data_IF_435431197769
#
_entry.id   IF_435431197769
#
_cell.length_a   1.000
_cell.length_b   1.000
_cell.length_c   1.000
_cell.angle_alpha   90.00
_cell.angle_beta   90.00
_cell.angle_gamma   90.00
#
_symmetry.space_group_name_H-M   'P 1'
#
loop_
_entity.id
_entity.type
_entity.pdbx_description
1 polymer ?
#
# COMPACT_ATOMS: atom_id res chain seq x y z
N UNK A 1 4.30 20.65 8.96
CA UNK A 1 2.70 21.17 8.20
C UNK A 1 2.65 21.98 7.76
N UNK A 2 2.10 23.26 9.24
CA UNK A 2 2.10 24.36 8.63
C UNK A 2 2.80 25.14 8.05
N UNK A 3 4.66 25.14 8.32
CA UNK A 3 5.38 26.04 7.53
C UNK A 3 5.50 25.37 6.26
N UNK A 4 5.46 24.03 6.26
CA UNK A 4 5.55 23.23 4.91
C UNK A 4 4.57 24.12 3.69
N UNK A 5 3.44 23.98 4.58
CA UNK A 5 2.19 24.53 3.76
C UNK A 5 2.06 26.41 3.43
N UNK A 6 2.68 26.89 4.78
CA UNK A 6 2.99 28.31 3.79
C UNK A 6 4.01 28.88 3.15
N UNK A 7 5.30 27.54 2.99
CA UNK A 7 6.37 27.68 2.07
C UNK A 7 5.63 27.28 0.84
N UNK A 8 4.66 26.46 0.33
CA UNK A 8 4.41 25.53 -0.61
C UNK A 8 3.17 26.38 -1.85
N UNK A 9 2.59 27.20 -0.67
CA UNK A 9 1.75 28.36 -0.85
C UNK A 9 2.67 29.29 -1.44
N UNK A 10 3.47 30.22 -0.91
CA UNK A 10 4.49 31.22 -1.40
C UNK A 10 5.63 30.59 -2.89
N UNK A 11 5.74 29.58 -2.70
CA UNK A 11 6.05 28.72 -3.89
C UNK A 11 5.60 28.75 -5.38
N UNK A 12 4.34 28.80 -4.64
CA UNK A 12 3.25 28.32 -5.76
C UNK A 12 2.72 29.86 -6.46
N UNK A 13 2.68 30.86 -5.44
CA UNK A 13 2.51 32.45 -5.56
C UNK A 13 3.27 33.21 -6.29
N UNK A 14 4.54 32.50 -6.71
CA UNK A 14 5.96 33.12 -7.39
C UNK A 14 5.52 32.38 -8.66
N UNK A 15 5.02 30.83 -8.42
CA UNK A 15 5.30 30.25 -9.84
C UNK A 15 4.28 30.80 -10.82
N UNK A 16 2.75 31.12 -10.04
CA UNK A 16 1.20 31.65 -10.84
C UNK A 16 1.94 33.58 -10.71
N UNK A 17 2.75 33.88 -9.50
CA UNK A 17 3.24 35.15 -10.93
C UNK A 17 3.93 35.32 -11.94
N UNK A 18 3.52 36.51 -12.85
CA UNK A 18 4.61 36.46 -13.71
C UNK A 18 5.74 37.39 -13.65
N UNK A 19 6.57 37.13 -12.43
CA UNK A 19 7.75 37.09 -11.80
C UNK A 19 8.64 37.38 -12.94
N UNK A 20 9.01 38.17 -13.32
CA UNK A 20 10.49 38.92 -13.99
C UNK A 20 10.87 39.20 -13.65
N UNK A 21 12.42 39.39 -13.71
CA UNK A 21 13.63 39.64 -12.74
C UNK A 21 13.62 41.35 -12.97
N UNK A 22 12.54 41.94 -12.61
CA UNK A 22 12.69 43.36 -12.91
C UNK A 22 13.18 44.04 -11.41
N UNK A 23 14.23 45.14 -12.00
CA UNK A 23 15.41 45.89 -11.03
C UNK A 23 14.32 46.22 -9.62
N UNK A 24 13.11 46.01 -9.69
CA UNK A 24 12.10 46.92 -8.59
C UNK A 24 11.86 45.86 -7.53
N UNK A 25 12.68 45.31 -6.56
CA UNK A 25 11.83 44.57 -5.28
C UNK A 25 10.68 45.07 -5.02
N UNK A 26 9.80 45.94 -5.04
CA UNK A 26 8.78 46.59 -4.73
C UNK A 26 7.37 46.17 -5.64
N UNK A 27 8.17 46.31 -7.02
CA UNK A 27 7.00 45.49 -7.82
C UNK A 27 6.85 44.02 -7.69
N UNK A 28 8.02 43.59 -7.76
CA UNK A 28 8.03 41.68 -7.52
C UNK A 28 7.05 42.07 -6.28
N UNK A 29 7.52 42.06 -5.28
CA UNK A 29 6.58 41.75 -3.96
C UNK A 29 4.91 41.96 -4.17
N UNK A 30 4.71 43.38 -4.91
CA UNK A 30 3.64 43.23 -5.37
C UNK A 30 2.79 42.66 -6.64
N UNK A 31 3.63 41.86 -6.82
CA UNK A 31 3.13 40.84 -8.08
C UNK A 31 2.59 39.35 -7.32
N UNK A 32 3.86 39.34 -6.51
CA UNK A 32 3.48 38.36 -5.50
C UNK A 32 2.51 37.96 -4.67
N UNK A 33 2.01 39.44 -4.33
CA UNK A 33 1.31 39.74 -3.33
C UNK A 33 -0.27 39.36 -3.98
N UNK A 34 -0.18 39.87 -5.31
CA UNK A 34 -1.52 40.53 -6.31
C UNK A 34 -1.75 38.56 -6.50
N UNK A 35 -0.75 37.25 -6.58
CA UNK A 35 -1.11 36.31 -6.55
C UNK A 35 -1.25 35.47 -5.47
N UNK A 36 -1.27 35.77 -3.97
CA UNK A 36 -1.46 35.29 -2.83
C UNK A 36 -3.03 35.58 -2.67
N UNK A 37 -3.39 37.14 -3.25
CA UNK A 37 -4.69 37.60 -2.99
C UNK A 37 -5.48 36.63 -4.29
N UNK A 38 -5.18 35.76 -5.28
CA UNK A 38 -5.96 34.92 -6.17
C UNK A 38 -6.89 33.69 -4.92
N UNK A 39 -5.99 33.62 -4.28
CA UNK A 39 -6.41 32.96 -2.94
C UNK A 39 -7.17 33.06 -2.24
N UNK A 40 -8.71 33.59 -2.75
CA UNK A 40 -9.80 34.45 -1.69
C UNK A 40 -11.18 33.49 -1.19
N UNK A 41 -11.23 32.10 -1.87
CA UNK A 41 -12.43 31.34 -1.09
C UNK A 41 -11.60 29.55 -0.99
N UNK A 42 -12.68 28.70 -0.94
CA UNK A 42 -12.61 27.75 -0.88
C UNK A 42 -11.94 27.08 -1.97
N UNK A 43 -13.16 27.53 -3.56
CA UNK A 43 -12.47 27.13 -4.80
C UNK A 43 -11.52 27.40 -5.31
N UNK A 44 -10.97 28.72 -5.43
CA UNK A 44 -9.55 29.11 -5.55
C UNK A 44 -8.50 28.95 -4.30
N UNK A 45 -9.06 27.94 -3.77
CA UNK A 45 -7.93 27.59 -2.38
C UNK A 45 -6.66 26.75 -2.59
N UNK A 46 -5.64 26.92 -3.00
CA UNK A 46 -4.52 25.91 -2.45
C UNK A 46 -4.23 24.91 -1.60
N UNK A 47 -4.24 23.57 -2.68
CA UNK A 47 -4.64 22.25 -2.17
C UNK A 47 -2.93 22.09 -1.18
N UNK A 48 -2.90 22.35 0.16
CA UNK A 48 -1.88 22.36 1.29
C UNK A 48 -2.31 20.64 1.65
N UNK A 49 -0.76 20.20 2.95
CA UNK A 49 -0.61 19.06 3.01
C UNK A 49 -2.10 19.20 4.77
N UNK A 50 -2.23 20.12 4.91
CA UNK A 50 -3.28 20.58 6.28
C UNK A 50 -4.82 20.84 5.31
N UNK A 51 -5.24 20.94 4.32
CA UNK A 51 -6.03 21.03 3.85
C UNK A 51 -5.93 22.15 2.64
N UNK A 52 -7.45 22.90 2.59
CA UNK A 52 -7.41 24.17 1.36
C UNK A 52 -6.87 25.33 2.24
N UNK A 53 -6.63 26.13 1.75
CA UNK A 53 -5.72 27.35 2.18
C UNK A 53 -6.53 28.46 1.37
N UNK A 54 -7.07 29.45 1.79
CA UNK A 54 -7.03 30.87 1.62
C UNK A 54 -7.28 31.89 1.86
N UNK A 55 -7.45 33.07 1.71
CA UNK A 55 -7.28 34.45 2.78
C UNK A 55 -8.69 35.13 2.47
N UNK A 56 -8.97 35.53 3.74
CA UNK A 56 -10.32 36.08 3.74
C UNK A 56 -10.18 37.42 3.15
N UNK A 57 -11.51 38.62 3.25
CA UNK A 57 -11.15 39.92 2.98
C UNK A 57 -10.26 40.39 3.88
N UNK A 58 -9.57 40.01 5.08
CA UNK A 58 -8.92 40.53 5.82
C UNK A 58 -7.08 40.30 5.77
N UNK A 59 -7.27 39.31 4.91
CA UNK A 59 -5.64 38.52 4.58
C UNK A 59 -5.33 37.06 5.80
N UNK A 60 -6.57 37.13 6.61
CA UNK A 60 -6.36 35.81 7.23
C UNK A 60 -6.97 34.31 6.68
N UNK A 61 -5.98 33.30 7.21
CA UNK A 61 -6.44 32.27 7.05
C UNK A 61 -7.53 31.50 7.50
N UNK A 62 -9.17 30.81 6.69
CA UNK A 62 -9.95 30.46 6.64
C UNK A 62 -9.95 28.96 7.27
N UNK A 63 -9.98 28.15 8.83
CA UNK A 63 -9.52 27.19 8.76
C UNK A 63 -10.73 26.38 9.75
N UNK A 64 -10.61 25.65 9.04
CA UNK A 64 -12.16 25.19 10.35
C UNK A 64 -11.10 24.31 11.29
N UNK A 65 -11.54 24.77 12.86
CA UNK A 65 -10.68 24.59 14.09
C UNK A 65 -10.73 22.80 14.15
N UNK A 66 -9.68 22.24 13.85
CA UNK A 66 -9.80 20.39 14.85
C UNK A 66 -9.73 20.55 15.90
N UNK A 67 -10.61 19.44 16.58
CA UNK A 67 -10.65 19.51 17.97
C UNK A 67 -9.94 18.16 18.37
N UNK A 68 -9.30 18.09 19.29
CA UNK A 68 -8.54 16.95 19.80
C UNK A 68 -7.89 17.14 21.32
N UNK A 69 -7.95 15.86 21.95
CA UNK A 69 -7.78 16.01 23.25
C UNK A 69 -6.88 15.08 23.39
N UNK A 70 -5.42 15.42 24.89
CA UNK A 70 -5.29 14.21 25.13
C UNK A 70 -5.68 13.34 25.98
N UNK A 71 -5.41 11.80 25.54
CA UNK A 71 -5.82 10.75 26.40
C UNK A 71 -4.58 9.97 26.33
N UNK A 72 -4.01 9.83 28.19
CA UNK A 72 -3.17 9.20 28.50
C UNK A 72 -2.16 9.88 27.45
N UNK A 73 -1.21 10.66 26.88
CA UNK A 73 -0.31 11.16 25.86
C UNK A 73 -0.83 10.81 24.99
N UNK A 74 -1.75 10.14 24.50
CA UNK A 74 -2.40 9.85 22.82
C UNK A 74 -2.99 10.71 22.50
N UNK A 75 -2.68 11.42 21.37
CA UNK A 75 -3.65 12.61 20.37
C UNK A 75 -4.94 11.79 20.12
N UNK A 76 -5.92 12.49 20.49
CA UNK A 76 -7.44 11.67 20.44
C UNK A 76 -8.28 12.50 19.31
N UNK A 77 -8.67 12.56 18.36
CA UNK A 77 -9.45 13.55 17.60
C UNK A 77 -11.13 13.44 18.27
N UNK A 78 -11.50 14.20 18.06
CA UNK A 78 -13.45 14.31 18.32
C UNK A 78 -13.59 13.52 17.58
N UNK A 79 -15.20 12.63 18.01
CA UNK A 79 -16.10 12.08 16.82
C UNK A 79 -16.52 12.59 16.06
N UNK A 80 -16.73 13.50 16.15
CA UNK A 80 -17.56 14.78 15.38
C UNK A 80 -16.17 15.76 15.04
N UNK A 81 -16.01 16.01 13.80
CA UNK A 81 -15.51 17.44 13.22
C UNK A 81 -16.46 18.15 12.10
N UNK A 82 -16.02 19.48 12.06
CA UNK A 82 -16.61 20.25 11.48
C UNK A 82 -15.53 20.65 9.69
N UNK A 83 -16.10 20.52 8.64
CA UNK A 83 -15.29 21.36 7.55
C UNK A 83 -16.57 22.07 7.04
N UNK A 84 -15.49 22.97 6.39
CA UNK A 84 -16.35 24.23 5.71
C UNK A 84 -16.54 23.90 4.92
N UNK A 85 -17.83 24.28 3.98
CA UNK A 85 -18.66 24.04 2.70
C UNK A 85 -18.63 25.01 1.63
N UNK A 86 -18.33 24.98 0.53
CA UNK A 86 -18.16 26.05 -0.84
C UNK A 86 -19.32 26.53 -0.45
N UNK A 87 -19.92 27.76 -0.85
CA UNK A 87 -21.22 28.73 -0.87
C UNK A 87 -21.80 28.12 -2.47
N UNK A 88 -21.29 26.90 -2.81
CA UNK A 88 -22.04 25.98 -4.32
C UNK A 88 -22.43 25.07 -3.87
N UNK A 89 -22.31 24.22 -2.84
CA UNK A 89 -22.57 23.75 -2.02
C UNK A 89 -23.95 23.46 -1.00
N UNK A 90 -24.34 24.69 -0.81
CA UNK A 90 -25.62 24.85 0.00
C UNK A 90 -26.51 24.76 -0.94
N UNK A 91 -27.62 24.07 -0.67
CA UNK A 91 -29.02 23.81 -1.16
C UNK A 91 -30.59 24.18 -0.15
N UNK A 92 -30.98 23.97 -1.11
CA UNK A 92 -31.89 24.69 -0.31
C UNK A 92 -32.49 23.54 0.96
N UNK A 93 -32.24 22.58 1.28
CA UNK A 93 -32.61 21.92 2.64
C UNK A 93 -31.41 22.40 3.83
N UNK A 94 -30.50 23.04 3.28
CA UNK A 94 -29.55 23.89 4.80
C UNK A 94 -30.43 24.28 6.09
N UNK A 95 -31.19 24.09 5.88
CA UNK A 95 -32.20 24.90 7.24
C UNK A 95 -32.78 23.68 7.56
N UNK A 96 -33.10 23.01 7.14
CA UNK A 96 -33.10 21.01 7.61
C UNK A 96 -32.35 20.87 7.89
N UNK A 97 -31.04 20.69 7.36
CA UNK A 97 -29.49 20.31 7.53
C UNK A 97 -28.78 20.72 9.06
N UNK A 98 -29.43 22.14 9.23
CA UNK A 98 -29.03 22.58 10.14
C UNK A 98 -29.75 22.06 11.13
N UNK A 99 -31.23 22.68 11.26
CA UNK A 99 -31.75 22.06 12.32
C UNK A 99 -31.42 20.16 12.86
N UNK A 100 -31.52 20.02 11.66
CA UNK A 100 -30.59 18.09 12.48
C UNK A 100 -29.88 17.46 12.90
N UNK A 101 -28.49 19.40 12.58
CA UNK A 101 -27.49 18.63 13.26
C UNK A 101 -26.76 18.66 12.48
N UNK A 102 -26.89 18.15 11.54
CA UNK A 102 -25.72 17.45 10.35
C UNK A 102 -24.84 19.19 9.68
N UNK A 103 -25.29 20.67 9.85
CA UNK A 103 -24.36 21.48 9.35
C UNK A 103 -24.71 22.45 11.10
N UNK A 104 -23.91 23.01 10.68
CA UNK A 104 -23.98 24.41 11.34
C UNK A 104 -23.61 25.95 10.76
N UNK A 105 -23.86 26.89 11.29
CA UNK A 105 -23.89 27.82 10.83
C UNK A 105 -23.52 29.21 11.55
N UNK A 106 -22.08 29.30 11.55
CA UNK A 106 -21.91 30.43 12.65
C UNK A 106 -20.79 31.38 11.70
N UNK A 107 -22.17 32.73 11.75
CA UNK A 107 -21.78 33.71 11.22
C UNK A 107 -22.11 33.59 9.62
N UNK A 108 -20.93 33.94 8.99
CA UNK A 108 -21.53 33.60 7.25
C UNK A 108 -20.77 32.65 6.95
N UNK A 109 -20.24 31.45 7.98
CA UNK A 109 -19.58 29.95 7.53
C UNK A 109 -20.60 29.79 7.59
N UNK A 110 -21.08 28.15 6.94
CA UNK A 110 -21.26 26.68 7.07
C UNK A 110 -20.44 25.83 6.88
N UNK A 111 -20.39 24.76 7.79
CA UNK A 111 -20.15 24.11 8.16
C UNK A 111 -20.39 22.64 8.68
N UNK A 112 -20.66 21.54 7.56
CA UNK A 112 -21.01 20.31 7.64
C UNK A 112 -19.88 19.23 8.59
N UNK A 113 -20.89 18.67 9.62
CA UNK A 113 -20.27 17.66 10.43
C UNK A 113 -19.93 16.54 9.88
N UNK A 114 -18.36 16.56 9.82
CA UNK A 114 -17.82 15.28 9.34
C UNK A 114 -17.66 14.16 10.76
N UNK A 115 -18.46 12.47 10.81
CA UNK A 115 -18.17 11.52 11.58
C UNK A 115 -16.54 11.07 11.82
N UNK A 116 -16.00 11.00 12.59
CA UNK A 116 -14.79 10.13 12.78
C UNK A 116 -15.00 8.20 13.29
N UNK A 117 -14.53 7.95 12.25
CA UNK A 117 -14.94 6.37 13.26
C UNK A 117 -13.36 6.20 13.18
N UNK A 118 -13.04 5.47 14.71
CA UNK A 118 -11.85 4.94 14.93
C UNK A 118 -11.81 3.46 14.31
N UNK A 119 -11.03 3.00 13.94
CA UNK A 119 -10.76 1.91 13.77
C UNK A 119 -9.41 1.25 13.90
N UNK A 120 -9.57 -0.18 14.26
CA UNK A 120 -8.44 -1.22 14.52
C UNK A 120 -8.18 -2.54 13.74
N UNK A 121 -7.84 -2.94 13.21
CA UNK A 121 -7.52 -4.28 12.95
C UNK A 121 -6.16 -5.45 13.46
N UNK A 122 -7.43 -6.18 14.06
CA UNK A 122 -5.55 -7.94 15.08
C UNK A 122 -5.54 -8.52 13.78
N UNK A 123 -4.52 -9.20 13.89
CA UNK A 123 -4.69 -10.26 12.57
C UNK A 123 -4.87 -11.27 13.71
N UNK A 124 -5.60 -12.51 12.94
CA UNK A 124 -5.59 -13.74 13.46
C UNK A 124 -4.73 -14.89 12.77
N UNK A 125 -5.53 -14.74 11.74
CA UNK A 125 -4.26 -15.69 10.31
C UNK A 125 -4.33 -15.46 9.46
N UNK A 126 -3.26 -15.82 8.18
CA UNK A 126 -3.32 -15.89 7.36
C UNK A 126 -2.78 -17.48 6.46
N UNK A 127 -3.75 -17.82 5.79
CA UNK A 127 -3.34 -18.84 5.67
C UNK A 127 -4.09 -18.91 3.99
N UNK A 128 -3.75 -20.38 3.37
CA UNK A 128 -3.90 -20.80 1.89
C UNK A 128 -3.23 -19.79 1.18
N UNK A 129 -1.64 -19.43 1.70
CA UNK A 129 -1.78 -18.36 0.85
C UNK A 129 -1.15 -18.94 -1.04
N UNK A 130 -1.99 -18.57 -1.57
CA UNK A 130 -1.90 -19.11 -3.18
C UNK A 130 -1.02 -18.11 -3.71
N UNK A 131 0.68 -18.58 -4.46
CA UNK A 131 1.24 -17.52 -4.71
C UNK A 131 0.82 -17.35 -6.56
N UNK A 132 0.02 -18.41 -7.01
CA UNK A 132 -0.10 -18.54 -8.59
C UNK A 132 -1.44 -17.32 -8.66
N UNK A 133 -2.84 -17.69 -7.63
CA UNK A 133 -3.52 -16.25 -8.06
C UNK A 133 -3.28 -14.93 -6.92
N UNK A 134 -2.00 -15.06 -6.30
CA UNK A 134 -1.33 -13.77 -5.46
C UNK A 134 -2.77 -13.23 -4.42
N UNK A 135 -3.15 -14.33 -3.72
CA UNK A 135 -4.08 -14.11 -2.81
C UNK A 135 -3.87 -14.95 -1.36
N UNK A 136 -4.18 -14.57 -0.42
CA UNK A 136 -4.56 -15.31 0.84
C UNK A 136 -5.56 -15.27 1.49
N UNK A 137 -6.12 -16.99 2.57
CA UNK A 137 -7.11 -16.52 3.27
C UNK A 137 -6.41 -15.85 4.45
N UNK A 138 -7.51 -14.47 5.01
CA UNK A 138 -7.26 -13.81 6.26
C UNK A 138 -8.38 -13.70 7.06
N UNK A 139 -8.02 -13.97 7.96
CA UNK A 139 -9.10 -13.98 8.92
C UNK A 139 -8.04 -12.81 10.23
N UNK A 140 -8.96 -11.54 10.86
CA UNK A 140 -8.62 -10.57 11.52
C UNK A 140 -10.01 -10.11 12.41
N UNK A 141 -9.39 -9.31 13.26
CA UNK A 141 -10.59 -8.67 13.97
C UNK A 141 -10.81 -6.93 13.49
N UNK A 142 -11.90 -6.59 13.64
CA UNK A 142 -12.50 -5.28 12.73
C UNK A 142 -12.99 -4.88 14.27
N UNK A 143 -12.03 -3.79 14.82
CA UNK A 143 -12.91 -2.78 16.05
C UNK A 143 -13.03 -1.45 15.54
N UNK A 144 -14.60 -1.04 15.69
CA UNK A 144 -15.21 0.30 15.34
C UNK A 144 -15.15 0.81 16.58
N UNK A 145 -15.11 2.17 16.58
CA UNK A 145 -15.74 2.89 17.61
C UNK A 145 -16.10 3.75 17.21
N UNK A 146 -16.87 4.61 17.38
CA UNK A 146 -17.91 5.48 16.60
C UNK A 146 -18.89 6.39 17.50
N UNK A 147 -19.73 6.94 17.17
CA UNK A 147 -20.92 7.81 17.97
C UNK A 147 -21.88 7.26 17.15
N UNK A 148 -23.47 7.48 17.78
CA UNK A 148 -24.12 7.20 17.19
C UNK A 148 -24.70 7.42 15.43
N UNK A 149 -25.55 6.81 14.48
CA UNK A 149 -25.70 7.27 12.95
C UNK A 149 -24.51 6.71 11.90
N UNK A 150 -23.68 5.76 12.43
CA UNK A 150 -22.61 5.10 11.82
C UNK A 150 -23.14 3.58 11.46
N UNK A 151 -23.40 2.68 10.09
CA UNK A 151 -23.51 1.63 10.16
C UNK A 151 -22.07 0.87 9.60
N UNK A 152 -21.96 0.33 10.56
CA UNK A 152 -21.09 -0.98 10.43
C UNK A 152 -20.48 -1.68 9.23
N UNK A 153 -21.90 -1.79 8.84
CA UNK A 153 -21.90 -3.54 7.99
C UNK A 153 -22.08 -2.89 6.52
N UNK A 154 -21.88 -1.81 6.34
CA UNK A 154 -21.58 -0.59 4.98
C UNK A 154 -20.32 -0.71 4.79
N UNK A 155 -19.15 -1.20 5.25
CA UNK A 155 -18.11 -1.25 5.22
C UNK A 155 -17.73 -1.70 3.96
N UNK A 156 -16.70 -1.73 2.64
CA UNK A 156 -16.49 -2.40 1.66
C UNK A 156 -15.12 -2.70 1.66
N UNK A 157 -14.50 -3.82 1.35
CA UNK A 157 -13.03 -4.10 1.45
C UNK A 157 -12.77 -4.14 -0.13
N UNK A 158 -11.27 -3.45 -0.62
CA UNK A 158 -11.61 -3.22 -1.91
C UNK A 158 -10.87 -4.08 -2.32
N UNK A 159 -9.95 -4.93 -1.57
CA UNK A 159 -8.45 -6.17 -2.01
C UNK A 159 -9.16 -7.38 -2.08
N UNK A 160 -10.42 -7.38 -2.24
CA UNK A 160 -10.78 -9.01 -2.51
C UNK A 160 -11.44 -9.51 -3.51
N UNK A 161 -11.21 -11.12 -4.00
CA UNK A 161 -11.67 -11.30 -4.82
C UNK A 161 -13.16 -12.16 -5.04
N UNK A 162 -13.84 -12.27 -3.39
CA UNK A 162 -15.16 -12.38 -2.96
C UNK A 162 -15.63 -11.25 -2.87
N UNK A 163 -17.32 -11.44 -3.67
CA UNK A 163 -18.25 -10.58 -3.74
C UNK A 163 -18.74 -10.38 -2.28
N UNK A 164 -18.50 -10.37 -1.17
CA UNK A 164 -18.75 -10.34 0.02
C UNK A 164 -18.21 -11.40 0.98
N UNK A 165 -17.11 -10.91 1.65
CA UNK A 165 -16.45 -11.13 2.90
C UNK A 165 -16.88 -11.58 4.01
N UNK A 166 -16.89 -12.34 4.51
CA UNK A 166 -17.70 -13.16 5.70
C UNK A 166 -17.14 -11.61 7.07
N UNK A 167 -18.60 -11.30 7.94
CA UNK A 167 -18.15 -10.54 8.85
C UNK A 167 -19.24 -10.89 9.53
N UNK A 168 -19.00 -11.36 11.02
CA UNK A 168 -19.79 -11.68 12.09
C UNK A 168 -19.09 -10.70 13.19
N UNK A 169 -20.53 -10.50 13.96
CA UNK A 169 -20.19 -9.58 14.94
C UNK A 169 -20.11 -10.25 15.94
N UNK A 170 -19.17 -9.82 16.88
CA UNK A 170 -18.22 -10.65 18.61
C UNK A 170 -18.63 -10.12 19.25
N UNK A 171 -18.67 -9.03 19.69
CA UNK A 171 -19.63 -8.14 20.68
C UNK A 171 -19.78 -6.58 20.09
N UNK A 172 -20.69 -6.04 20.74
CA UNK A 172 -20.85 -4.72 21.47
C UNK A 172 -20.70 -4.04 22.25
N UNK A 173 -19.89 -2.73 23.02
CA UNK A 173 -20.04 -2.18 24.24
C UNK A 173 -20.55 -0.81 24.05
N UNK A 174 -21.33 -0.18 24.61
CA UNK A 174 -21.78 1.23 24.17
C UNK A 174 -21.12 1.67 25.63
N UNK A 175 -20.35 2.97 25.89
CA UNK A 175 -20.37 3.82 26.73
C UNK A 175 -19.84 5.29 26.81
N UNK A 176 -20.57 6.23 27.51
CA UNK A 176 -20.87 7.45 26.87
C UNK A 176 -21.29 7.94 25.43
N UNK A 177 -21.78 7.36 25.18
CA UNK A 177 -22.27 7.71 23.90
C UNK A 177 -21.43 7.02 22.59
N UNK A 178 -20.36 6.45 22.88
CA UNK A 178 -19.15 6.08 22.15
C UNK A 178 -19.63 4.55 22.01
N UNK A 179 -20.00 3.96 20.69
CA UNK A 179 -20.10 2.09 20.30
C UNK A 179 -19.31 1.58 20.09
N UNK A 180 -18.53 0.97 20.72
CA UNK A 180 -17.33 -0.01 20.15
C UNK A 180 -17.93 -1.50 19.66
N UNK A 181 -18.05 -1.36 18.26
CA UNK A 181 -18.20 -2.94 17.99
C UNK A 181 -16.87 -3.71 17.26
N UNK A 182 -16.63 -4.92 17.79
CA UNK A 182 -15.91 -5.65 16.99
C UNK A 182 -16.37 -7.25 16.37
N UNK A 183 -15.59 -7.44 15.02
CA UNK A 183 -16.58 -8.23 13.82
C UNK A 183 -14.79 -9.35 13.99
N UNK A 184 -15.21 -10.57 13.60
CA UNK A 184 -14.59 -11.04 13.12
C UNK A 184 -14.58 -11.90 11.73
N UNK A 185 -13.38 -10.78 10.88
CA UNK A 185 -13.35 -10.89 9.32
C UNK A 185 -12.93 -11.98 8.43
N UNK A 186 -13.68 -12.57 7.90
CA UNK A 186 -12.79 -13.82 7.00
C UNK A 186 -12.89 -13.82 6.05
N UNK A 187 -11.70 -13.54 4.64
CA UNK A 187 -12.26 -13.81 3.39
C UNK A 187 -10.74 -13.92 3.05
N UNK A 188 -10.90 -13.99 1.02
CA UNK A 188 -9.49 -13.86 0.34
C UNK A 188 -9.22 -12.53 0.46
N UNK A 189 -7.79 -11.95 0.28
CA UNK A 189 -7.53 -10.77 -0.16
C UNK A 189 -6.17 -11.10 -0.98
N UNK A 190 -6.11 -10.18 -2.02
CA UNK A 190 -5.04 -9.54 -2.91
C UNK A 190 -3.62 -9.34 -1.92
N UNK A 191 -2.59 -10.15 -2.68
CA UNK A 191 -1.30 -9.84 -1.98
C UNK A 191 -0.28 -9.31 -3.67
N UNK A 192 1.19 -8.55 -2.59
CA UNK A 192 1.85 -8.13 -4.35
C UNK A 192 2.96 -9.31 -3.50
N UNK A 193 3.63 -10.13 -4.75
CA UNK A 193 4.72 -11.05 -4.30
C UNK A 193 6.30 -10.60 -5.25
N UNK A 194 7.18 -10.45 -4.20
CA UNK A 194 8.44 -10.37 -4.69
C UNK A 194 9.72 -10.93 -4.68
N UNK A 195 9.58 -11.65 -5.85
CA UNK A 195 10.02 -12.85 -6.18
C UNK A 195 11.63 -13.01 -6.47
N UNK A 196 12.63 -11.59 -6.67
CA UNK A 196 13.53 -11.40 -6.73
C UNK A 196 14.81 -12.20 -5.70
N UNK A 197 14.46 -12.08 -4.40
CA UNK A 197 14.76 -12.95 -3.29
C UNK A 197 14.55 -14.42 -3.28
N UNK A 198 13.50 -14.97 -4.44
CA UNK A 198 13.27 -16.66 -4.29
C UNK A 198 14.44 -17.32 -4.03
N UNK A 199 14.04 -18.11 -2.79
CA UNK A 199 13.32 -18.67 -1.87
C UNK A 199 12.88 -18.31 -0.85
N UNK A 200 13.38 -17.13 -0.98
CA UNK A 200 13.53 -16.11 0.66
C UNK A 200 12.68 -14.63 0.13
N UNK A 201 11.53 -14.93 -0.99
CA UNK A 201 10.42 -14.28 -1.08
C UNK A 201 9.68 -13.28 0.23
N UNK A 202 9.25 -12.26 -0.21
CA UNK A 202 8.48 -11.06 0.56
C UNK A 202 7.03 -10.58 -0.33
N UNK A 203 6.47 -10.71 0.75
CA UNK A 203 5.09 -10.49 0.09
C UNK A 203 4.55 -9.59 1.07
N UNK A 204 3.74 -8.80 0.05
CA UNK A 204 2.62 -7.52 0.89
C UNK A 204 1.36 -7.65 0.60
N UNK A 205 0.27 -8.13 1.97
CA UNK A 205 -0.77 -8.41 2.21
C UNK A 205 -1.10 -6.72 2.48
N UNK A 206 -2.08 -6.54 1.37
CA UNK A 206 -3.38 -5.48 1.64
C UNK A 206 -4.47 -5.56 2.41
N UNK A 207 -4.68 -4.64 3.25
CA UNK A 207 -6.41 -5.35 3.92
C UNK A 207 -6.75 -3.57 3.65
N UNK A 208 -7.42 -3.26 2.71
CA UNK A 208 -7.83 -1.84 2.45
C UNK A 208 -9.28 -1.41 2.36
N UNK A 209 -9.83 -0.73 3.22
CA UNK A 209 -11.58 -0.73 3.40
C UNK A 209 -12.16 0.59 3.49
N UNK A 210 -13.24 0.96 2.90
CA UNK A 210 -13.60 2.24 3.06
C UNK A 210 -15.85 2.08 3.60
N UNK A 211 -15.93 3.18 3.17
CA UNK A 211 -17.43 2.98 3.54
C UNK A 211 -18.46 2.90 2.20
N UNK A 212 -19.43 2.25 2.08
CA UNK A 212 -19.84 2.16 0.92
C UNK A 212 -20.88 3.40 0.21
N UNK A 213 -21.49 3.93 0.98
CA UNK A 213 -22.22 4.78 1.01
C UNK A 213 -21.54 6.35 1.36
N UNK A 214 -20.65 6.75 1.98
CA UNK A 214 -20.49 7.89 3.05
C UNK A 214 -19.33 8.12 2.56
N UNK A 215 -19.17 9.45 1.97
CA UNK A 215 -17.76 10.14 1.41
C UNK A 215 -17.54 10.67 2.02
N UNK A 216 -15.62 11.41 1.82
CA UNK A 216 -15.37 11.57 2.93
C UNK A 216 -15.51 12.90 3.51
N UNK A 217 -16.35 13.68 3.13
CA UNK A 217 -16.57 14.83 3.65
C UNK A 217 -17.71 14.29 4.64
N UNK A 218 -18.47 13.23 4.60
CA UNK A 218 -19.04 12.67 5.82
C UNK A 218 -18.88 12.14 7.20
N UNK A 219 -17.76 10.92 6.15
CA UNK A 219 -17.25 10.42 7.18
C UNK A 219 -15.73 10.05 6.57
N UNK A 220 -15.06 10.05 7.91
CA UNK A 220 -13.13 10.20 8.21
C UNK A 220 -13.10 8.54 8.58
N UNK A 221 -11.94 7.44 8.46
CA UNK A 221 -11.97 6.67 9.23
C UNK A 221 -9.96 7.18 10.05
N UNK A 222 -10.11 6.77 11.11
CA UNK A 222 -8.97 7.32 12.05
C UNK A 222 -8.68 6.16 12.86
N UNK A 223 -6.96 5.84 12.76
CA UNK A 223 -6.38 4.68 13.36
C UNK A 223 -6.48 4.90 14.73
N UNK A 224 -7.23 3.71 15.42
CA UNK A 224 -7.46 3.65 16.93
C UNK A 224 -5.94 3.33 17.16
N UNK A 225 -4.96 3.97 18.05
CA UNK A 225 -3.67 3.90 18.47
C UNK A 225 -3.91 3.22 20.03
N UNK A 226 -5.30 2.82 20.20
CA UNK A 226 -5.36 2.39 21.80
C UNK A 226 -5.71 0.90 21.84
N UNK A 227 -6.77 0.45 20.17
CA UNK A 227 -6.50 -0.48 20.15
C UNK A 227 -5.52 -1.11 18.59
N UNK A 228 -4.44 -0.77 18.49
CA UNK A 228 -3.57 -1.06 17.74
C UNK A 228 -2.55 -1.69 18.16
N UNK A 229 -2.93 -3.46 17.80
CA UNK A 229 -2.34 -4.57 18.27
C UNK A 229 -1.06 -4.43 16.93
N UNK A 230 -0.22 -4.85 17.73
CA UNK A 230 1.47 -5.41 16.95
C UNK A 230 1.55 -6.50 16.36
N UNK A 231 1.31 -7.08 15.02
CA UNK A 231 1.04 -8.30 14.22
C UNK A 231 2.56 -8.76 14.37
N UNK A 232 3.78 -8.02 14.51
CA UNK A 232 4.83 -8.11 14.12
C UNK A 232 5.83 -9.46 14.91
N UNK A 233 5.11 -10.51 16.10
CA UNK A 233 5.50 -11.65 16.45
C UNK A 233 4.70 -12.82 16.00
N UNK A 234 3.63 -12.55 15.03
CA UNK A 234 3.13 -13.71 14.52
C UNK A 234 3.72 -14.18 13.62
N UNK A 235 3.66 -15.60 13.87
CA UNK A 235 4.60 -17.07 12.77
C UNK A 235 3.24 -17.77 12.32
N UNK A 236 3.24 -17.75 11.30
CA UNK A 236 2.47 -18.66 10.88
C UNK A 236 2.86 -19.30 9.40
N UNK A 237 2.87 -20.84 10.08
CA UNK A 237 3.64 -22.23 9.53
C UNK A 237 4.98 -21.31 8.37
N UNK A 238 4.89 -21.35 7.46
CA UNK A 238 6.40 -20.79 6.98
C UNK A 238 6.41 -19.38 6.73
N UNK A 239 5.53 -18.49 7.30
CA UNK A 239 5.54 -16.69 7.03
C UNK A 239 5.90 -16.20 8.64
N UNK A 240 6.32 -15.13 8.26
CA UNK A 240 6.33 -14.24 9.48
C UNK A 240 5.89 -12.88 8.81
N UNK A 241 5.27 -11.93 10.14
CA UNK A 241 5.49 -10.51 9.68
C UNK A 241 6.39 -9.98 10.36
N UNK A 242 6.95 -9.19 9.10
CA UNK A 242 8.40 -8.03 9.03
C UNK A 242 7.90 -6.97 9.49
N UNK A 243 6.70 -6.13 9.02
CA UNK A 243 6.56 -5.35 8.96
C UNK A 243 4.99 -5.07 9.20
N UNK A 244 4.40 -3.90 9.56
CA UNK A 244 2.77 -3.56 9.64
C UNK A 244 2.81 -1.88 9.81
N UNK A 245 2.28 -1.64 8.48
CA UNK A 245 1.96 0.11 8.18
C UNK A 245 0.23 -0.15 8.39
N UNK A 246 -0.10 1.07 9.16
CA UNK A 246 -1.81 1.33 9.74
C UNK A 246 -1.52 2.60 9.05
N UNK A 247 -2.61 2.99 8.49
CA UNK A 247 -2.78 4.27 7.89
C UNK A 247 -4.18 4.70 7.01
N UNK A 248 -4.89 5.83 7.08
CA UNK A 248 -5.75 6.46 6.48
C UNK A 248 -5.95 7.56 5.57
N UNK A 249 -6.61 7.32 3.98
CA UNK A 249 -5.87 8.06 3.02
C UNK A 249 -7.26 7.90 2.55
N UNK A 250 -7.42 9.25 1.39
CA UNK A 250 -9.06 9.17 0.54
C UNK A 250 -8.52 8.95 -0.65
N UNK A 251 -9.85 8.05 -1.43
CA UNK A 251 -10.02 7.55 -2.59
C UNK A 251 -10.80 8.33 -3.72
N UNK A 252 -10.49 8.49 -4.78
CA UNK A 252 -11.28 8.90 -5.62
C UNK A 252 -11.81 7.40 -6.73
N UNK A 253 -13.23 7.76 -6.34
CA UNK A 253 -14.23 6.53 -7.05
C UNK A 253 -15.28 6.97 -8.54
N UNK A 254 -14.50 7.36 -9.44
CA UNK A 254 -14.84 7.97 -11.03
C UNK A 254 -15.68 6.95 -11.20
N UNK A 255 -15.74 5.83 -10.86
CA UNK A 255 -16.87 4.59 -11.27
C UNK A 255 -18.36 4.44 -11.42
N UNK A 256 -18.74 5.22 -9.97
CA UNK A 256 -20.29 5.53 -9.27
C UNK A 256 -20.51 7.18 -10.11
N UNK A 257 -19.84 7.62 -10.77
CA UNK A 257 -20.00 8.71 -10.96
C UNK A 257 -19.99 8.84 -12.60
N UNK A 258 -20.07 7.65 -13.03
CA UNK A 258 -20.36 7.48 -14.50
C UNK A 258 -21.77 7.19 -14.93
N UNK A 259 -22.25 6.73 -13.62
CA UNK A 259 -23.99 6.53 -13.90
C UNK A 259 -24.80 7.51 -13.97
N UNK A 260 -24.11 9.01 -13.18
CA UNK A 260 -24.71 9.74 -13.14
C UNK A 260 -24.07 10.92 -13.91
N UNK A 261 -25.07 12.23 -14.37
CA UNK A 261 -23.91 13.02 -14.96
C UNK A 261 -23.31 14.06 -14.44
N UNK A 262 -22.77 13.61 -13.57
CA UNK A 262 -22.36 14.25 -12.27
C UNK A 262 -20.79 14.59 -12.37
N UNK A 263 -20.16 15.59 -12.71
CA UNK A 263 -18.58 16.48 -12.63
C UNK A 263 -18.60 15.94 -11.26
N UNK A 264 -18.88 15.87 -10.62
CA UNK A 264 -18.58 15.64 -8.97
C UNK A 264 -17.62 14.38 -8.64
N UNK A 265 -16.59 14.31 -8.48
CA UNK A 265 -15.68 13.18 -8.21
C UNK A 265 -15.92 12.96 -6.73
N UNK A 266 -16.38 11.87 -6.21
CA UNK A 266 -16.89 11.18 -4.78
C UNK A 266 -15.66 10.18 -4.25
N UNK A 267 -15.14 11.10 -3.18
CA UNK A 267 -14.38 11.22 -2.62
C UNK A 267 -14.49 10.05 -1.23
N UNK A 268 -13.78 9.02 -1.44
CA UNK A 268 -13.98 7.94 0.16
C UNK A 268 -13.03 8.32 0.94
N UNK A 269 -13.06 8.03 2.21
CA UNK A 269 -12.25 7.95 3.21
C UNK A 269 -11.65 6.32 3.43
N UNK A 270 -10.40 6.29 3.17
CA UNK A 270 -9.71 4.67 3.21
C UNK A 270 -9.27 4.09 4.05
N UNK A 271 -9.02 3.18 5.12
CA UNK A 271 -8.56 2.68 5.69
C UNK A 271 -7.40 1.47 5.25
N UNK A 272 -6.29 1.67 5.87
CA UNK A 272 -5.19 0.58 5.06
C UNK A 272 -4.24 0.02 5.93
N UNK A 273 -4.18 -1.37 5.90
CA UNK A 273 -3.22 -2.17 7.01
C UNK A 273 -2.52 -2.67 5.58
N UNK A 274 -1.10 -2.91 5.54
CA UNK A 274 -0.07 -3.12 4.70
C UNK A 274 0.98 -3.79 5.78
N UNK A 275 0.35 -5.35 5.30
CA UNK A 275 1.67 -6.20 5.82
C UNK A 275 2.64 -6.59 4.99
N UNK A 276 4.04 -6.79 5.43
CA UNK A 276 4.88 -7.40 5.02
C UNK A 276 5.18 -8.36 5.74
N UNK A 277 4.84 -9.65 5.09
CA UNK A 277 5.47 -11.21 5.35
C UNK A 277 6.60 -11.78 4.74
N UNK A 278 7.15 -12.18 5.15
CA UNK A 278 8.27 -13.59 4.86
C UNK A 278 8.50 -14.49 4.69
N UNK A 279 9.10 -15.20 3.93
CA UNK A 279 9.20 -16.79 3.90
C UNK A 279 10.10 -17.28 4.91
N UNK A 280 9.92 -17.79 5.77
CA UNK A 280 10.93 -18.49 7.16
C UNK A 280 11.32 -19.70 6.80
N UNK A 281 11.19 -20.30 5.41
CA UNK A 281 11.61 -21.48 5.13
C UNK A 281 13.15 -21.80 5.23
N UNK A 282 13.70 -21.92 6.00
CA UNK A 282 15.24 -22.15 6.56
C UNK A 282 15.70 -23.54 5.25
N UNK A 283 15.17 -24.51 5.36
CA UNK A 283 15.60 -25.53 4.56
C UNK A 283 15.48 -25.20 3.17
N UNK A 284 14.63 -25.00 2.33
CA UNK A 284 14.55 -24.66 0.98
C UNK A 284 15.70 -23.68 0.25
N UNK A 285 16.38 -22.30 1.05
CA UNK A 285 18.13 -22.17 0.01
C UNK A 285 18.55 -22.94 0.36
N UNK A 286 18.91 -23.78 1.50
CA UNK A 286 19.78 -24.69 1.94
C UNK A 286 20.01 -25.93 0.46
N UNK A 287 18.92 -26.24 0.64
CA UNK A 287 18.28 -27.46 -0.31
C UNK A 287 19.01 -27.21 -2.01
N UNK A 288 18.05 -25.78 -2.53
CA UNK A 288 19.00 -25.41 -3.78
C UNK A 288 20.30 -25.28 -3.62
N UNK A 289 21.24 -24.43 -2.97
CA UNK A 289 22.20 -24.46 -2.42
C UNK A 289 23.33 -25.64 -2.89
N UNK A 290 22.91 -26.45 -1.67
CA UNK A 290 23.18 -27.70 -2.12
C UNK A 290 23.34 -28.92 -3.00
N UNK A 291 22.38 -28.75 -3.87
CA UNK A 291 22.35 -28.92 -5.09
C UNK A 291 23.26 -28.31 -6.18
N UNK A 292 22.87 -27.42 -6.33
CA UNK A 292 23.81 -26.16 -7.30
C UNK A 292 25.31 -26.47 -6.68
N UNK A 293 25.76 -26.64 -5.83
CA UNK A 293 26.67 -26.31 -5.02
C UNK A 293 27.72 -27.97 -5.30
N UNK A 294 26.60 -29.16 -5.39
CA UNK A 294 27.44 -30.69 -5.70
C UNK A 294 27.20 -30.28 -7.32
N UNK A 295 26.58 -29.87 -8.53
CA UNK A 295 27.08 -29.78 -9.70
C UNK A 295 28.12 -29.08 -10.04
N UNK A 296 28.40 -28.13 -9.13
CA UNK A 296 29.48 -26.79 -9.44
C UNK A 296 30.80 -27.60 -9.01
N UNK A 297 30.47 -28.70 -7.71
CA UNK A 297 31.68 -29.19 -7.67
C UNK A 297 32.30 -30.25 -8.08
N UNK A 298 31.42 -30.91 -8.98
CA UNK A 298 31.45 -32.30 -10.51
C UNK A 298 31.92 -31.56 -11.32
N UNK A 299 31.63 -30.26 -11.96
CA UNK A 299 32.51 -29.58 -12.55
C UNK A 299 33.75 -29.00 -12.47
N UNK A 300 33.79 -28.55 -11.67
CA UNK A 300 35.36 -27.59 -11.05
C UNK A 300 36.24 -28.85 -11.24
N UNK A 301 36.11 -30.29 -10.46
CA UNK A 301 36.55 -31.63 -10.89
C UNK A 301 36.88 -31.43 -11.86
N UNK A 302 35.72 -32.10 -12.87
CA UNK A 302 36.23 -32.22 -14.36
C UNK A 302 37.36 -31.05 -14.86
N UNK A 303 37.25 -29.67 -14.47
CA UNK A 303 38.13 -28.75 -15.14
C UNK A 303 39.74 -28.72 -14.50
N UNK A 304 39.69 -29.28 -13.17
CA UNK A 304 41.19 -29.36 -12.76
C UNK A 304 41.58 -30.44 -13.02
N UNK A 305 40.84 -31.54 -13.26
CA UNK A 305 41.37 -33.02 -14.32
C UNK A 305 42.33 -33.26 -15.33
N UNK A 306 43.11 -33.08 -15.17
CA UNK A 306 44.17 -32.80 -16.95
C UNK A 306 44.12 -34.17 -17.44
N UNK A 307 42.58 -34.46 -18.24
CA UNK A 307 42.22 -35.48 -18.77
C UNK A 307 41.86 -36.12 -20.00
N UNK A 308 43.73 -35.99 -20.92
CA UNK A 308 43.76 -36.03 -22.07
C UNK A 308 43.14 -37.57 -22.68
N UNK A 309 42.87 -38.90 -21.99
CA UNK A 309 42.57 -40.35 -22.22
C UNK A 309 40.84 -40.34 -21.79
N UNK A 310 40.49 -39.30 -21.21
CA UNK A 310 38.99 -39.35 -20.83
C UNK A 310 37.58 -38.14 -21.55
N UNK A 311 38.04 -37.48 -22.53
CA UNK A 311 37.48 -36.52 -23.41
C UNK A 311 36.31 -36.99 -23.44
N UNK A 312 35.71 -38.47 -23.98
CA UNK A 312 34.39 -38.41 -23.94
C UNK A 312 33.51 -38.93 -23.26
N UNK A 313 33.67 -39.32 -21.56
CA UNK A 313 33.56 -39.74 -20.72
C UNK A 313 33.06 -37.86 -20.04
N UNK A 314 33.78 -37.37 -20.15
CA UNK A 314 33.91 -36.30 -19.71
C UNK A 314 32.78 -35.54 -20.17
N UNK A 315 32.65 -35.25 -21.81
CA UNK A 315 31.33 -34.90 -22.68
C UNK A 315 29.72 -35.66 -22.31
N UNK A 316 29.87 -36.68 -22.03
CA UNK A 316 28.95 -37.57 -21.77
C UNK A 316 28.31 -37.21 -20.46
N UNK A 317 29.20 -37.19 -19.54
CA UNK A 317 29.07 -36.29 -17.89
C UNK A 317 28.06 -34.56 -17.89
N UNK A 318 29.46 -33.95 -18.40
CA UNK A 318 28.62 -32.39 -18.85
C UNK A 318 27.45 -32.87 -19.29
N UNK A 319 26.78 -33.52 -20.40
CA UNK A 319 25.96 -33.27 -21.02
C UNK A 319 24.76 -34.11 -20.14
N UNK A 320 25.07 -35.06 -19.38
CA UNK A 320 23.76 -35.14 -18.13
C UNK A 320 23.72 -34.14 -17.26
N UNK A 321 25.06 -33.41 -16.70
CA UNK A 321 24.68 -32.63 -15.66
C UNK A 321 23.90 -31.52 -16.23
N UNK A 322 24.11 -30.79 -17.86
CA UNK A 322 23.45 -29.71 -18.17
C UNK A 322 21.80 -30.32 -18.26
N UNK A 323 21.61 -31.57 -18.78
CA UNK A 323 20.42 -32.06 -19.08
C UNK A 323 19.92 -32.03 -17.53
N UNK A 324 20.31 -32.22 -16.27
CA UNK A 324 19.49 -32.11 -15.29
C UNK A 324 19.74 -30.47 -14.78
N UNK A 325 20.15 -30.16 -14.78
CA UNK A 325 20.25 -28.23 -14.60
C UNK A 325 18.58 -27.74 -15.76
N UNK A 326 18.12 -27.72 -16.57
CA UNK A 326 17.59 -27.87 -17.18
C UNK A 326 15.85 -28.38 -16.62
N UNK A 327 16.23 -29.70 -16.35
CA UNK A 327 15.13 -30.45 -15.74
C UNK A 327 14.66 -29.26 -14.56
N UNK A 328 16.16 -29.80 -13.65
CA UNK A 328 15.55 -28.67 -12.83
C UNK A 328 15.10 -27.31 -12.93
N UNK A 329 15.99 -26.24 -13.83
CA UNK A 329 15.20 -24.98 -14.02
C UNK A 329 13.17 -25.43 -14.52
N UNK A 330 13.46 -25.82 -14.90
CA UNK A 330 12.03 -26.08 -15.98
C UNK A 330 11.03 -26.62 -14.39
N UNK A 331 11.25 -27.12 -13.75
CA UNK A 331 10.25 -27.50 -12.58
C UNK A 331 9.93 -26.65 -11.46
N UNK A 332 11.36 -25.55 -11.39
CA UNK A 332 11.03 -23.91 -10.61
C UNK A 332 10.37 -22.99 -11.37
N UNK A 333 10.18 -23.29 -12.73
CA UNK A 333 9.89 -22.20 -13.89
C UNK A 333 8.16 -22.62 -13.67
N UNK A 334 7.53 -23.45 -13.54
CA UNK A 334 6.23 -24.21 -13.31
C UNK A 334 5.36 -23.69 -12.36
N UNK A 335 6.35 -23.95 -10.71
CA UNK A 335 6.49 -23.21 -9.69
C UNK A 335 6.19 -21.34 -9.36
N UNK A 336 6.86 -21.04 -10.64
CA UNK A 336 6.92 -19.41 -10.62
C UNK A 336 6.03 -18.76 -11.65
N UNK A 337 5.15 -19.59 -12.35
CA UNK A 337 4.83 -18.86 -13.50
C UNK A 337 4.46 -17.34 -13.38
N UNK A 338 4.65 -16.29 -14.50
CA UNK A 338 4.92 -15.15 -15.02
C UNK A 338 5.28 -14.36 -13.86
N UNK A 339 6.59 -14.54 -13.62
CA UNK A 339 7.73 -14.20 -12.50
C UNK A 339 8.70 -13.44 -13.55
N UNK A 340 9.62 -12.24 -12.70
CA UNK A 340 10.47 -11.88 -13.35
C UNK A 340 11.83 -12.73 -12.68
N UNK A 341 13.15 -12.50 -13.64
CA UNK A 341 14.11 -13.25 -12.91
C UNK A 341 14.70 -13.54 -11.73
N UNK A 342 14.49 -14.95 -11.16
CA UNK A 342 14.62 -14.35 -9.49
C UNK A 342 16.35 -14.79 -9.13
N UNK A 343 16.64 -14.47 -8.19
CA UNK A 343 17.90 -15.05 -7.52
C UNK A 343 18.66 -16.09 -7.99
N UNK A 344 18.14 -17.12 -7.74
CA UNK A 344 18.18 -18.61 -8.24
C UNK A 344 18.72 -18.86 -9.75
N UNK A 345 17.65 -18.28 -10.63
CA UNK A 345 17.79 -18.37 -12.01
C UNK A 345 18.97 -18.08 -12.08
N UNK A 346 19.55 -16.68 -11.70
CA UNK A 346 20.95 -16.29 -12.17
C UNK A 346 22.34 -17.57 -11.69
N UNK A 347 21.80 -18.15 -10.56
CA UNK A 347 22.36 -19.00 -10.19
C UNK A 347 22.53 -20.34 -11.22
N UNK A 348 21.69 -20.56 -11.67
CA UNK A 348 21.33 -21.73 -12.42
C UNK A 348 21.72 -21.17 -13.87
N UNK A 349 21.96 -19.85 -14.43
CA UNK A 349 22.13 -19.75 -15.50
C UNK A 349 24.20 -19.36 -15.74
N UNK A 350 24.31 -18.75 -14.13
CA UNK A 350 25.65 -19.24 -14.05
C UNK A 350 26.44 -20.15 -14.24
N UNK A 351 25.87 -21.60 -13.14
CA UNK A 351 26.23 -22.71 -13.55
C UNK A 351 26.42 -23.61 -14.60
N UNK A 352 25.13 -23.27 -15.46
CA UNK A 352 24.81 -23.62 -17.05
C UNK A 352 26.06 -22.91 -17.94
N UNK A 353 26.20 -21.70 -17.89
CA UNK A 353 27.33 -21.33 -18.86
C UNK A 353 28.66 -21.90 -18.54
N UNK A 354 29.08 -22.13 -17.18
CA UNK A 354 30.34 -22.75 -17.10
C UNK A 354 30.37 -24.11 -17.27
N UNK A 355 29.32 -25.06 -17.25
CA UNK A 355 29.09 -26.07 -17.74
C UNK A 355 29.36 -26.23 -18.89
N UNK A 356 28.40 -25.27 -19.77
CA UNK A 356 28.46 -25.29 -21.30
C UNK A 356 30.07 -25.02 -21.91
N UNK A 357 30.79 -23.36 -21.06
CA UNK A 357 32.35 -23.67 -21.37
C UNK A 357 33.06 -24.52 -21.23
N UNK A 358 33.03 -25.61 -20.40
CA UNK A 358 33.55 -26.91 -19.88
C UNK A 358 33.36 -27.91 -21.72
N UNK A 359 32.55 -28.13 -21.50
CA UNK A 359 31.82 -28.84 -22.58
C UNK A 359 32.07 -28.70 -23.76
N UNK A 360 32.13 -27.08 -24.37
CA UNK A 360 32.80 -26.78 -25.59
C UNK A 360 34.14 -27.02 -25.43
N UNK A 361 35.03 -26.58 -25.07
CA UNK A 361 36.31 -26.45 -24.29
C UNK A 361 36.84 -28.21 -24.33
N UNK A 362 36.09 -29.49 -24.10
CA UNK A 362 36.51 -30.82 -24.33
C UNK A 362 36.35 -31.04 -25.73
N UNK A 363 34.81 -30.84 -26.37
CA UNK A 363 35.33 -30.94 -27.68
C UNK A 363 35.80 -30.32 -28.75
N UNK A 364 36.26 -29.21 -28.51
CA UNK A 364 37.04 -28.16 -29.36
C UNK A 364 38.62 -29.71 -29.04
N UNK A 365 39.00 -29.88 -27.74
CA UNK A 365 40.02 -30.74 -27.75
C UNK A 365 40.13 -31.79 -28.16
N UNK A 366 39.12 -32.58 -28.53
CA UNK A 366 38.60 -33.92 -29.61
C UNK A 366 38.98 -33.88 -30.71
N UNK A 367 38.19 -32.19 -31.33
CA UNK A 367 38.65 -32.52 -32.85
C UNK A 367 39.84 -32.04 -33.47
N UNK A 368 41.06 -31.17 -32.42
CA UNK A 368 42.16 -31.21 -32.41
C UNK A 368 42.65 -32.88 -32.55
N UNK A 369 42.41 -33.87 -31.28
CA UNK A 369 43.14 -35.02 -31.53
C UNK A 369 43.41 -35.35 -32.63
N UNK A 370 42.50 -35.57 -33.46
CA UNK A 370 41.86 -36.40 -34.71
C UNK A 370 42.37 -35.40 -36.11
N UNK A 371 43.20 -34.19 -35.79
CA UNK A 371 43.45 -33.50 -36.86
C UNK A 371 45.19 -33.93 -37.06
N UNK A 372 46.11 -34.52 -36.13
CA UNK A 372 47.24 -34.88 -35.83
C UNK A 372 47.30 -36.46 -36.03
#
# INVERSE_FOLDING_TARGET
>A
AAYYDAMHMACEAIKQSDYSDLNCIRANRRIIRQSLMQFYNYRNSFNGITGRIFFNRFGETCRPLKIAYLDHLIPTVEFSQYHLLDSYEINDDIIEQILSGKMIAIDQTVMKKKKMVYASIEMQSIDDININDRTSLCTFKLTLRYTNDFDPFAIQFSDTQERQVIQQKIFETTSNSIITQQFNIKGRFTMLSDFMAYPLETHKLWIRFQHNRLTSDILQFVVDNKQLSTNTDLKWDQYQVVNQEVYTDEINNNMKANAIKSTKQLIYSRFNLLLTIKKQNKKAPVYHALILLSICGVLLYVVLTKTNRYHYAVMGLCSVLLGIIVIYHNYIINDLYDKPLTSLEYWIFGIFSVGSIVFWKNVWSVSKSHKK
#
